data_IF_770743690421
#
_entry.id   IF_770743690421
#
_cell.length_a   1.000
_cell.length_b   1.000
_cell.length_c   1.000
_cell.angle_alpha   90.00
_cell.angle_beta   90.00
_cell.angle_gamma   90.00
#
_symmetry.space_group_name_H-M   'P 1'
#
loop_
_entity.id
_entity.type
_entity.pdbx_description
1 polymer ?
#
# COMPACT_ATOMS: atom_id res chain seq x y z
N UNK A 1 -11.03 8.74 6.13
CA UNK A 1 -9.47 9.72 5.91
C UNK A 1 -8.75 9.41 7.11
N UNK A 2 -9.22 9.59 8.61
CA UNK A 2 -8.45 8.80 9.49
C UNK A 2 -8.14 7.74 9.74
N UNK A 3 -8.69 6.38 9.73
CA UNK A 3 -8.39 5.15 9.44
C UNK A 3 -6.84 5.20 8.73
N UNK A 4 -6.62 5.59 7.42
CA UNK A 4 -5.64 5.96 6.50
C UNK A 4 -4.02 5.96 7.42
N UNK A 5 -4.27 7.31 8.03
CA UNK A 5 -3.23 7.60 8.38
C UNK A 5 -3.39 7.59 10.84
N UNK A 6 -4.56 6.76 10.96
CA UNK A 6 -3.99 6.66 12.30
C UNK A 6 -2.53 5.98 12.66
N UNK A 7 -2.55 5.14 12.40
CA UNK A 7 -1.01 4.00 12.53
C UNK A 7 -0.20 4.84 12.49
N UNK A 8 0.39 5.34 11.59
CA UNK A 8 1.83 6.28 11.23
C UNK A 8 1.77 7.85 12.20
N UNK A 9 0.59 8.32 12.15
CA UNK A 9 0.20 9.41 12.85
C UNK A 9 0.68 8.91 14.34
N UNK A 10 0.48 8.11 14.91
CA UNK A 10 0.34 7.17 16.24
C UNK A 10 1.65 7.00 16.88
N UNK A 11 2.46 6.38 15.63
CA UNK A 11 3.93 5.85 15.69
C UNK A 11 4.38 6.80 15.72
N UNK A 12 4.68 8.20 15.29
CA UNK A 12 5.29 9.32 15.04
C UNK A 12 5.26 10.28 16.60
N UNK A 13 3.72 10.66 16.56
CA UNK A 13 3.00 10.78 18.27
C UNK A 13 4.06 9.69 19.25
N UNK A 14 3.68 8.75 19.59
CA UNK A 14 4.53 7.53 20.64
C UNK A 14 6.22 8.22 20.32
N UNK A 15 7.08 7.52 19.01
CA UNK A 15 8.13 7.42 18.73
C UNK A 15 8.69 9.25 19.25
N UNK A 16 8.15 10.24 19.11
CA UNK A 16 8.35 11.39 19.83
C UNK A 16 8.52 11.93 21.20
N UNK A 17 7.34 11.38 21.74
CA UNK A 17 6.85 11.32 22.97
C UNK A 17 8.56 10.83 23.58
N UNK A 18 8.30 9.74 23.15
CA UNK A 18 9.49 8.80 23.73
C UNK A 18 11.05 9.24 23.71
N UNK A 19 11.15 9.68 22.58
CA UNK A 19 12.95 9.95 21.96
C UNK A 19 13.03 11.70 23.10
N UNK A 20 12.03 12.13 23.22
CA UNK A 20 11.82 13.45 23.90
C UNK A 20 12.06 13.13 25.31
N UNK A 21 11.81 11.94 26.08
CA UNK A 21 12.25 11.93 27.06
C UNK A 21 13.38 11.45 27.17
N UNK A 22 13.80 10.26 26.86
CA UNK A 22 15.39 10.03 26.70
C UNK A 22 16.42 10.84 26.38
N UNK A 23 16.13 12.09 25.61
CA UNK A 23 17.02 12.89 25.35
C UNK A 23 16.70 14.06 26.63
N UNK A 24 15.55 14.04 26.89
CA UNK A 24 15.85 14.66 28.79
C UNK A 24 16.71 14.19 29.83
N UNK A 25 16.62 12.42 29.74
CA UNK A 25 17.11 11.83 30.72
C UNK A 25 18.65 12.05 29.85
N UNK A 26 19.05 12.89 29.12
CA UNK A 26 20.80 12.47 29.07
C UNK A 26 21.29 11.66 27.84
N UNK A 27 20.31 10.65 27.11
CA UNK A 27 20.64 9.98 26.48
C UNK A 27 20.57 10.10 24.63
N UNK A 28 20.98 11.16 24.56
CA UNK A 28 20.47 11.60 22.79
C UNK A 28 20.74 10.77 21.54
N UNK A 29 22.10 9.29 21.96
CA UNK A 29 22.37 8.74 20.87
C UNK A 29 20.70 7.76 20.98
N UNK A 30 20.34 7.45 22.22
CA UNK A 30 19.21 6.38 22.21
C UNK A 30 18.00 6.74 21.54
N UNK A 31 17.82 8.21 21.91
CA UNK A 31 16.70 9.51 21.79
C UNK A 31 16.56 9.33 19.73
N UNK A 32 17.76 9.07 19.38
CA UNK A 32 18.02 9.60 18.08
C UNK A 32 17.29 8.21 17.34
N UNK A 33 18.40 6.98 17.71
CA UNK A 33 18.32 5.62 17.16
C UNK A 33 16.56 5.23 17.44
N UNK A 34 15.85 5.73 18.28
CA UNK A 34 14.53 5.15 18.71
C UNK A 34 14.11 5.78 17.79
N UNK A 35 13.99 7.15 17.56
CA UNK A 35 13.23 7.79 16.86
C UNK A 35 13.40 7.81 14.99
N UNK A 36 14.46 7.36 14.97
CA UNK A 36 14.68 6.59 13.32
C UNK A 36 13.70 5.53 12.98
N UNK A 37 13.83 4.41 14.25
CA UNK A 37 12.93 3.62 13.98
C UNK A 37 11.39 3.74 14.15
N UNK A 38 10.77 4.48 14.80
CA UNK A 38 9.71 5.02 14.56
C UNK A 38 9.11 5.97 13.60
N UNK A 39 10.01 6.09 12.99
CA UNK A 39 10.00 6.92 11.68
C UNK A 39 9.81 5.87 10.50
N UNK A 40 11.35 4.83 10.53
CA UNK A 40 10.94 3.82 9.05
C UNK A 40 9.74 3.11 9.32
N UNK A 41 9.05 2.69 10.37
CA UNK A 41 7.97 1.90 10.85
C UNK A 41 6.47 3.20 10.39
N UNK A 42 6.66 4.33 10.09
CA UNK A 42 5.49 4.89 9.89
C UNK A 42 5.39 5.20 8.80
N UNK A 43 6.59 4.93 8.50
CA UNK A 43 6.93 5.08 7.14
C UNK A 43 6.55 3.88 6.27
N UNK A 44 6.98 3.04 6.43
CA UNK A 44 6.35 1.37 6.19
C UNK A 44 4.38 1.10 6.15
N UNK A 45 4.62 1.78 7.29
CA UNK A 45 2.88 1.57 7.39
C UNK A 45 1.97 2.82 6.87
N UNK A 46 2.74 3.83 6.18
CA UNK A 46 1.70 5.26 5.35
C UNK A 46 1.37 4.50 4.24
N UNK A 47 0.44 5.50 3.91
CA UNK A 47 0.14 5.35 1.97
C UNK A 47 1.11 5.94 1.10
N UNK A 48 2.56 6.65 1.88
CA UNK A 48 2.66 7.34 0.64
C UNK A 48 4.12 6.58 0.25
N UNK A 49 4.19 5.30 0.91
CA UNK A 49 4.86 4.38 -0.18
C UNK A 49 4.57 3.13 -0.90
N UNK A 50 3.18 3.88 -1.41
CA UNK A 50 2.55 2.98 -2.49
C UNK A 50 2.78 3.93 -3.52
N UNK A 51 2.62 3.52 -4.79
CA UNK A 51 2.46 4.69 -6.00
C UNK A 51 1.07 5.36 -5.66
N UNK A 52 0.91 6.93 -6.24
CA UNK A 52 -0.43 7.15 -5.97
C UNK A 52 -1.90 6.83 -6.30
N UNK A 53 -2.43 6.66 -5.47
CA UNK A 53 -4.21 6.23 -5.75
C UNK A 53 -4.42 7.15 -6.66
N UNK A 54 -5.54 6.08 -6.96
CA UNK A 54 -6.48 6.96 -8.15
C UNK A 54 -7.85 5.93 -7.64
N UNK A 55 -8.95 6.57 -7.74
CA UNK A 55 -10.61 5.54 -7.86
C UNK A 55 -10.43 4.79 -8.86
N UNK A 56 -11.08 3.25 -8.54
CA UNK A 56 -11.41 2.23 -9.06
C UNK A 56 -12.27 2.84 -10.32
N UNK A 57 -13.35 3.95 -10.16
CA UNK A 57 -14.19 3.94 -11.54
C UNK A 57 -12.98 4.48 -12.89
N UNK A 58 -11.90 5.27 -11.70
CA UNK A 58 -11.09 5.85 -13.18
C UNK A 58 -9.85 4.66 -13.44
N UNK A 59 -9.48 3.69 -12.62
CA UNK A 59 -8.83 3.18 -12.53
C UNK A 59 -9.07 2.13 -14.16
N UNK A 60 -10.71 1.33 -13.44
CA UNK A 60 -11.12 0.29 -14.77
C UNK A 60 -11.21 1.40 -16.14
N UNK A 61 -11.82 2.90 -16.24
CA UNK A 61 -11.90 2.89 -17.44
C UNK A 61 -10.03 3.36 -18.02
N UNK A 62 -9.02 3.64 -17.38
CA UNK A 62 -7.86 3.55 -17.63
C UNK A 62 -7.11 2.36 -18.25
N UNK A 63 -7.22 1.20 -17.14
CA UNK A 63 -7.01 0.19 -17.92
C UNK A 63 -7.75 -0.45 -19.09
N UNK A 64 -9.10 -0.09 -19.03
CA UNK A 64 -9.97 -0.37 -20.57
C UNK A 64 -8.92 0.16 -21.75
N UNK A 65 -8.64 1.25 -21.40
CA UNK A 65 -7.39 1.57 -22.56
C UNK A 65 -6.95 1.66 -22.96
N UNK A 66 -5.71 1.54 -21.80
CA UNK A 66 -4.52 1.22 -21.80
C UNK A 66 -4.14 0.04 -21.36
N UNK A 67 -4.37 -1.04 -21.46
CA UNK A 67 -4.20 -2.70 -21.06
C UNK A 67 -3.98 -2.60 -19.38
N UNK A 68 -3.50 -1.76 -19.19
CA UNK A 68 -2.65 -1.59 -17.84
C UNK A 68 -3.48 -1.79 -16.75
N UNK A 69 -2.83 -3.03 -15.87
CA UNK A 69 -3.66 -3.81 -14.66
C UNK A 69 -3.94 -3.15 -13.67
N UNK A 70 -5.04 -3.26 -12.37
CA UNK A 70 -5.36 -2.55 -11.55
C UNK A 70 -5.30 -3.33 -9.93
N UNK A 71 -3.96 -2.79 -9.90
CA UNK A 71 -3.80 -3.75 -8.16
C UNK A 71 -4.69 -2.97 -7.01
N UNK A 72 -5.46 -2.94 -6.26
CA UNK A 72 -6.27 -3.06 -5.17
C UNK A 72 -5.32 -3.08 -3.84
N UNK A 73 -5.54 -2.17 -3.40
CA UNK A 73 -4.24 -1.89 -2.52
C UNK A 73 -5.14 -1.70 -0.56
N UNK A 74 -4.26 -1.73 0.57
CA UNK A 74 -4.36 -0.59 1.87
C UNK A 74 -2.90 -0.91 2.75
N UNK A 75 -3.15 0.32 3.30
CA UNK A 75 -2.21 1.44 4.15
C UNK A 75 -1.53 -0.39 5.35
N UNK A 76 -0.31 -1.05 5.14
CA UNK A 76 -0.37 -1.90 6.68
C UNK A 76 -0.21 -3.15 5.86
N UNK A 77 -0.60 -3.35 5.00
CA UNK A 77 -0.80 -4.49 4.02
C UNK A 77 0.68 -5.25 3.76
N UNK A 78 1.24 -6.10 4.53
CA UNK A 78 2.58 -7.12 4.22
C UNK A 78 2.38 -7.89 2.74
N UNK A 79 1.14 -8.09 2.32
CA UNK A 79 1.31 -9.18 1.32
C UNK A 79 1.60 -8.07 -0.29
N UNK A 80 0.09 -6.60 0.45
CA UNK A 80 0.61 -5.22 -0.84
C UNK A 80 1.63 -5.03 -0.75
N UNK A 81 2.78 -5.11 0.59
CA UNK A 81 4.46 -4.44 0.28
C UNK A 81 5.07 -5.49 -0.16
N UNK A 82 4.68 -6.78 0.02
CA UNK A 82 5.95 -7.75 -0.68
C UNK A 82 5.53 -7.53 -2.08
N UNK A 83 4.13 -7.62 -2.57
CA UNK A 83 3.96 -7.70 -4.08
C UNK A 83 4.53 -6.35 -4.25
N UNK A 84 4.59 -5.25 -3.77
CA UNK A 84 5.11 -3.60 -4.05
C UNK A 84 6.77 -3.87 -4.59
N UNK A 85 7.41 -4.29 -3.43
CA UNK A 85 8.83 -4.69 -3.61
C UNK A 85 9.38 -5.75 -4.27
N UNK A 86 8.26 -6.78 -4.64
CA UNK A 86 8.90 -7.65 -5.69
C UNK A 86 8.19 -7.14 -7.12
N UNK A 87 7.57 -5.70 -7.40
CA UNK A 87 7.33 -5.45 -8.56
C UNK A 87 8.56 -4.27 -9.01
N UNK A 88 9.17 -3.61 -7.46
CA UNK A 88 10.35 -2.61 -7.99
C UNK A 88 9.87 -1.59 -8.99
N UNK A 89 10.78 -0.91 -10.26
CA UNK A 89 10.41 0.30 -10.80
C UNK A 89 9.17 0.18 -11.46
N UNK A 90 8.88 -1.10 -12.13
CA UNK A 90 7.62 -1.59 -13.17
C UNK A 90 6.05 -1.57 -12.28
N UNK A 91 6.38 -1.49 -10.73
CA UNK A 91 4.59 -1.40 -10.27
C UNK A 91 4.25 0.26 -10.31
N UNK A 92 5.44 1.35 -10.62
CA UNK A 92 4.49 2.31 -11.37
C UNK A 92 3.58 2.59 -12.08
N UNK A 93 3.90 1.54 -13.51
CA UNK A 93 3.04 1.02 -14.60
C UNK A 93 1.84 0.32 -14.31
N UNK A 94 1.45 -0.29 -13.18
CA UNK A 94 -0.24 -0.40 -12.62
C UNK A 94 -0.71 0.73 -12.28
N UNK A 95 -2.19 0.55 -12.30
CA UNK A 95 -3.00 1.52 -11.69
C UNK A 95 -3.23 1.13 -10.05
N UNK A 96 -3.07 2.09 -9.34
CA UNK A 96 -2.97 1.63 -7.57
C UNK A 96 -4.44 2.30 -7.16
N UNK A 97 -5.37 1.49 -6.38
CA UNK A 97 -7.13 2.25 -5.69
C UNK A 97 -6.49 1.35 -4.33
N UNK A 98 -6.21 2.54 -3.46
CA UNK A 98 -6.48 2.57 -2.00
C UNK A 98 -8.05 2.26 -1.50
N UNK A 99 -8.29 0.73 -1.02
CA UNK A 99 -9.78 0.52 -0.90
C UNK A 99 -10.08 1.38 0.19
N UNK A 100 -9.04 1.76 1.65
CA UNK A 100 -9.78 2.67 2.80
C UNK A 100 -9.76 3.78 2.31
N UNK A 101 -9.70 4.59 1.17
CA UNK A 101 -10.34 5.65 0.52
C UNK A 101 -11.20 5.89 -0.21
N UNK A 102 -11.33 4.47 -1.25
CA UNK A 102 -12.47 4.35 -2.01
C UNK A 102 -13.19 3.34 -1.87
N UNK A 103 -14.62 3.67 -2.13
CA UNK A 103 -15.21 3.00 -1.22
C UNK A 103 -15.64 1.74 -2.62
N UNK A 104 -16.04 2.24 -3.62
CA UNK A 104 -16.15 1.68 -4.87
C UNK A 104 -14.62 0.89 -4.89
N UNK A 105 -13.81 0.96 -4.91
CA UNK A 105 -12.61 -0.06 -5.10
C UNK A 105 -12.65 -1.20 -3.81
N UNK A 106 -13.10 -0.80 -2.42
CA UNK A 106 -14.11 -1.79 -1.62
C UNK A 106 -14.46 -2.53 -2.16
N UNK A 107 -15.66 -1.96 -2.68
CA UNK A 107 -16.90 -3.06 -2.88
C UNK A 107 -16.50 -3.71 -4.73
N UNK A 108 -15.83 -3.59 -5.34
CA UNK A 108 -15.08 -4.23 -6.28
C UNK A 108 -14.14 -5.13 -5.85
N UNK A 109 -13.62 -5.08 -4.75
CA UNK A 109 -12.65 -6.27 -3.97
C UNK A 109 -13.73 -7.14 -3.17
N UNK A 110 -14.70 -6.54 -2.73
CA UNK A 110 -16.00 -7.63 -1.94
C UNK A 110 -16.37 -8.34 -3.15
N UNK A 111 -16.79 -8.15 -4.00
CA UNK A 111 -17.61 -8.58 -5.38
C UNK A 111 -16.50 -9.73 -5.84
N UNK A 112 -15.57 -10.27 -5.81
CA UNK A 112 -14.35 -11.09 -6.53
C UNK A 112 -13.90 -11.87 -5.40
N UNK A 113 -14.21 -11.56 -4.14
CA UNK A 113 -13.21 -12.53 -2.70
C UNK A 113 -14.79 -12.70 -1.48
N UNK A 114 -15.56 -12.99 -2.15
CA UNK A 114 -17.06 -13.45 -1.18
C UNK A 114 -17.02 -12.76 0.19
N UNK A 115 -17.49 -11.34 -0.37
CA UNK A 115 -17.68 -10.26 0.58
C UNK A 115 -16.60 -9.21 1.10
N UNK A 116 -14.85 -10.34 0.94
CA UNK A 116 -14.28 -9.72 2.00
C UNK A 116 -13.37 -8.46 1.54
N UNK A 117 -12.83 -7.79 2.09
CA UNK A 117 -11.86 -6.91 2.06
C UNK A 117 -10.35 -7.60 1.26
N UNK A 118 -9.90 -8.75 0.43
CA UNK A 118 -8.85 -9.11 0.45
C UNK A 118 -8.06 -8.79 -0.17
N UNK A 119 -6.64 -8.32 0.15
CA UNK A 119 -5.84 -7.59 -1.04
C UNK A 119 -4.57 -8.17 -0.41
N UNK A 120 -3.83 -7.93 -1.18
CA UNK A 120 -3.47 -7.37 -3.11
C UNK A 120 -4.85 -8.11 -3.86
N UNK A 121 -5.32 -7.59 -4.09
CA UNK A 121 -6.29 -8.01 -4.87
C UNK A 121 -5.65 -7.39 -6.53
N UNK A 122 -5.53 -8.06 -7.48
CA UNK A 122 -5.04 -7.44 -9.38
C UNK A 122 -6.08 -8.14 -10.12
N UNK A 123 -5.87 -6.84 -11.46
CA UNK A 123 -7.14 -7.34 -11.82
C UNK A 123 -6.39 -7.04 -13.49
N UNK A 124 -6.30 -7.87 -14.24
CA UNK A 124 -5.10 -8.03 -15.30
C UNK A 124 -6.32 -8.71 -16.20
N UNK A 125 -6.81 -7.77 -17.44
CA UNK A 125 -7.34 -7.82 -18.66
C UNK A 125 -9.14 -8.09 -18.57
N UNK A 126 -9.51 -7.26 -17.24
CA UNK A 126 -10.62 -7.61 -16.12
C UNK A 126 -10.58 -9.03 -15.56
N UNK A 127 -9.63 -9.85 -15.42
CA UNK A 127 -9.44 -11.00 -14.64
C UNK A 127 -9.06 -10.66 -13.14
N UNK A 128 -9.90 -11.02 -11.99
CA UNK A 128 -9.52 -10.78 -11.31
C UNK A 128 -8.66 -12.30 -10.38
N UNK A 129 -7.56 -11.27 -9.79
CA UNK A 129 -6.46 -12.45 -8.98
C UNK A 129 -6.33 -12.32 -7.55
N UNK A 130 -6.73 -12.69 -6.19
CA UNK A 130 -6.51 -12.28 -5.21
C UNK A 130 -5.36 -12.74 -4.41
N UNK A 131 -4.45 -12.11 -4.31
CA UNK A 131 -3.56 -12.53 -3.61
C UNK A 131 -2.58 -13.03 -4.57
N UNK A 132 -1.97 -12.75 -5.60
CA UNK A 132 -1.11 -13.49 -6.33
C UNK A 132 0.35 -13.62 -6.36
N UNK A 133 0.48 -14.59 -6.82
CA UNK A 133 2.15 -14.64 -6.83
C UNK A 133 2.65 -13.49 -7.27
N UNK A 134 3.84 -12.97 -7.25
CA UNK A 134 4.52 -11.57 -7.01
C UNK A 134 5.76 -11.84 -8.48
N UNK A 135 5.88 -13.00 -8.76
CA UNK A 135 6.43 -13.48 -9.80
C UNK A 135 5.20 -13.50 -11.08
N UNK A 136 4.46 -14.20 -10.80
CA UNK A 136 3.25 -14.38 -11.73
C UNK A 136 2.49 -12.90 -12.29
N UNK A 137 2.38 -12.72 -11.08
CA UNK A 137 1.99 -10.80 -11.31
C UNK A 137 3.19 -9.79 -12.25
N UNK A 138 4.20 -10.45 -12.20
CA UNK A 138 5.24 -9.29 -12.75
C UNK A 138 4.95 -9.91 -14.64
N UNK A 139 5.46 -11.53 -14.94
CA UNK A 139 4.93 -11.80 -15.59
C UNK A 139 3.81 -10.96 -16.56
N UNK A 140 2.44 -11.25 -15.97
CA UNK A 140 1.27 -11.23 -16.46
C UNK A 140 0.87 -9.29 -16.67
N UNK A 141 1.41 -8.88 -15.89
CA UNK A 141 1.28 -7.40 -15.24
C UNK A 141 2.45 -6.64 -17.06
N UNK A 142 3.18 -7.38 -16.86
CA UNK A 142 4.12 -7.14 -18.33
C UNK A 142 4.49 -7.80 -19.05
N UNK A 143 3.86 -8.68 -20.21
CA UNK A 143 4.59 -9.72 -20.93
C UNK A 143 5.71 -9.01 -21.48
N UNK A 144 6.76 -9.91 -21.64
CA UNK A 144 8.10 -9.23 -22.20
C UNK A 144 7.78 -9.13 -23.51
N UNK A 145 7.97 -7.87 -24.22
CA UNK A 145 7.62 -7.50 -24.80
C UNK A 145 9.38 -8.26 -26.15
#
# INVERSE_FOLDING_TARGET
>A
MTRVWFLPVLLVVVGSAVATALFLDGSPGAAAALLLVFVLLAGVNSPLIFPRSIGALEAQRRSAADGRPIVYWRPGCPYCMRLRVRLGRVARRAHWVNIWRDPAGAAAVRAVNDGNETVPTVVVAGQPHTNPDPEWARDHLFPSA
#
